data_IF_303009096576
#
_entry.id   IF_303009096576
#
_cell.length_a   1.000
_cell.length_b   1.000
_cell.length_c   1.000
_cell.angle_alpha   90.00
_cell.angle_beta   90.00
_cell.angle_gamma   90.00
#
_symmetry.space_group_name_H-M   'P 1'
#
loop_
_entity.id
_entity.type
_entity.pdbx_description
1 polymer ?
#
# COMPACT_ATOMS: atom_id res chain seq x y z
N UNK A 1 12.05 1.08 5.48
CA UNK A 1 13.26 0.74 4.43
C UNK A 1 12.10 1.73 3.25
N UNK A 2 13.07 2.71 2.82
CA UNK A 2 12.03 3.67 1.93
C UNK A 2 13.01 3.69 0.83
N UNK A 3 12.29 3.50 -0.30
CA UNK A 3 11.92 2.71 -1.55
C UNK A 3 11.84 4.05 -2.66
N UNK A 4 12.64 4.76 -3.37
CA UNK A 4 12.74 5.64 -4.52
C UNK A 4 12.36 4.28 -6.04
N UNK A 5 11.49 4.78 -7.21
CA UNK A 5 11.69 3.99 -7.83
C UNK A 5 11.81 4.49 -9.12
N UNK A 6 12.62 3.60 -10.38
CA UNK A 6 12.89 3.73 -11.59
C UNK A 6 11.95 3.37 -12.34
N UNK A 7 11.92 4.42 -13.62
CA UNK A 7 11.42 3.98 -15.24
C UNK A 7 12.31 2.68 -15.81
N UNK A 8 11.37 1.79 -15.83
CA UNK A 8 11.83 0.79 -16.76
C UNK A 8 10.98 -0.76 -16.99
N UNK A 9 9.78 -0.85 -17.78
CA UNK A 9 9.77 -2.33 -17.62
C UNK A 9 9.24 -3.07 -19.26
N UNK A 10 9.81 -3.03 -20.50
CA UNK A 10 8.98 -3.54 -21.36
C UNK A 10 8.48 -4.99 -21.72
N UNK A 11 8.41 -5.51 -20.66
CA UNK A 11 7.58 -6.83 -20.60
C UNK A 11 6.49 -6.53 -19.54
N UNK A 12 6.40 -5.42 -18.99
CA UNK A 12 5.52 -5.08 -18.28
C UNK A 12 4.50 -4.22 -18.74
N UNK A 13 5.51 -3.55 -19.60
CA UNK A 13 4.32 -2.56 -20.49
C UNK A 13 3.43 -3.59 -21.62
N UNK A 14 4.04 -4.52 -22.11
CA UNK A 14 3.30 -5.46 -22.62
C UNK A 14 2.16 -6.35 -21.75
N UNK A 15 2.61 -7.05 -21.03
CA UNK A 15 1.66 -7.26 -19.95
C UNK A 15 0.01 -6.37 -19.78
N UNK A 16 0.72 -5.17 -19.37
CA UNK A 16 -0.20 -4.09 -19.21
C UNK A 16 -0.99 -3.94 -20.26
N UNK A 17 -0.49 -3.56 -21.66
CA UNK A 17 -1.35 -3.19 -22.70
C UNK A 17 -2.35 -4.87 -22.95
N UNK A 18 -2.01 -5.70 -22.61
CA UNK A 18 -2.36 -7.18 -23.04
C UNK A 18 -3.62 -7.43 -22.03
N UNK A 19 -3.95 -7.03 -20.53
CA UNK A 19 -4.38 -7.52 -19.43
C UNK A 19 -5.22 -6.07 -19.10
N UNK A 20 -4.92 -5.01 -18.81
CA UNK A 20 -5.04 -4.27 -18.34
C UNK A 20 -5.94 -2.75 -19.34
N UNK A 21 -7.30 -3.28 -19.34
CA UNK A 21 -8.32 -2.42 -19.79
C UNK A 21 -8.65 -1.31 -19.41
N UNK A 22 -8.80 -0.95 -17.94
CA UNK A 22 -9.06 -0.52 -17.09
C UNK A 22 -8.36 -0.02 -15.72
N UNK A 23 -7.88 1.40 -15.58
CA UNK A 23 -7.19 2.19 -14.14
C UNK A 23 -7.98 2.92 -14.05
N UNK A 24 -8.88 3.04 -12.54
CA UNK A 24 -9.49 3.75 -11.90
C UNK A 24 -9.09 4.24 -10.88
N UNK A 25 -8.75 5.75 -11.26
CA UNK A 25 -8.00 6.57 -9.86
C UNK A 25 -8.92 7.29 -8.58
N UNK A 26 -8.96 6.87 -7.95
CA UNK A 26 -9.57 8.06 -7.39
C UNK A 26 -9.01 9.16 -6.34
N UNK A 27 -8.32 9.80 -7.23
CA UNK A 27 -7.51 10.97 -6.52
C UNK A 27 -8.13 12.60 -7.05
N UNK A 28 -7.71 13.24 -6.25
CA UNK A 28 -8.30 14.88 -6.47
C UNK A 28 -9.37 15.18 -6.84
N UNK A 29 -10.69 15.91 -6.01
CA UNK A 29 -11.29 16.47 -6.10
C UNK A 29 -12.94 15.79 -6.31
N UNK A 30 -12.43 14.66 -5.84
CA UNK A 30 -14.20 13.53 -5.37
C UNK A 30 -14.59 13.38 -3.97
N UNK A 31 -15.85 13.51 -4.34
CA UNK A 31 -16.50 13.51 -2.03
C UNK A 31 -16.09 12.57 -1.57
N UNK A 32 -16.19 13.15 -0.20
CA UNK A 32 -15.64 11.77 0.70
C UNK A 32 -15.93 10.37 0.66
N UNK A 33 -17.57 10.39 -0.03
CA UNK A 33 -17.99 9.42 0.01
C UNK A 33 -16.99 8.03 -0.42
N UNK A 34 -16.47 8.81 -2.10
CA UNK A 34 -15.96 7.39 -2.82
C UNK A 34 -14.74 6.83 -2.83
N UNK A 35 -13.99 8.05 -1.73
CA UNK A 35 -12.81 7.16 -1.08
C UNK A 35 -12.73 6.20 -0.03
N UNK A 36 -13.64 6.67 0.82
CA UNK A 36 -14.03 5.58 1.65
C UNK A 36 -15.15 4.60 1.10
N UNK A 37 -15.32 4.42 0.28
CA UNK A 37 -16.17 3.40 -0.85
C UNK A 37 -14.94 2.33 -1.60
N UNK A 38 -14.01 2.87 -2.21
CA UNK A 38 -12.56 2.23 -2.74
C UNK A 38 -11.86 1.40 -1.87
N UNK A 39 -11.70 2.41 -0.12
CA UNK A 39 -10.90 2.15 1.08
C UNK A 39 -11.46 0.37 1.35
N UNK A 40 -12.83 0.70 1.43
CA UNK A 40 -13.94 0.24 2.08
C UNK A 40 -13.67 -1.78 0.45
N UNK A 41 -13.51 -1.45 -0.23
CA UNK A 41 -13.64 -2.28 -1.12
C UNK A 41 -11.94 -3.23 -1.04
N UNK A 42 -11.14 -2.05 -1.24
CA UNK A 42 -9.48 -2.49 -0.94
C UNK A 42 -9.26 -3.64 0.56
N UNK A 43 -10.02 -3.77 1.35
CA UNK A 43 -10.02 -4.25 2.25
C UNK A 43 -11.11 -5.36 2.19
N UNK A 44 -11.80 -5.11 1.85
CA UNK A 44 -13.07 -6.47 1.47
C UNK A 44 -12.26 -7.53 0.36
N UNK A 45 -11.48 -7.01 -0.47
CA UNK A 45 -10.35 -7.67 -1.55
C UNK A 45 -9.25 -8.51 -0.51
N UNK A 46 -8.97 -8.28 0.12
CA UNK A 46 -8.07 -8.98 1.02
C UNK A 46 -8.59 -9.61 1.87
N UNK A 47 -9.80 -9.33 2.40
CA UNK A 47 -10.79 -10.84 3.08
C UNK A 47 -11.11 -11.50 2.21
N UNK A 48 -11.43 -11.47 0.75
CA UNK A 48 -11.81 -12.76 -0.26
C UNK A 48 -10.15 -13.41 -0.58
N UNK A 49 -9.70 -12.96 -1.00
CA UNK A 49 -7.93 -13.65 -1.13
C UNK A 49 -7.64 -14.48 -0.07
N UNK A 50 -8.11 -14.08 1.34
CA UNK A 50 -7.67 -14.69 2.53
C UNK A 50 -8.43 -15.69 3.49
N UNK A 51 -9.36 -16.07 1.99
CA UNK A 51 -10.63 -17.04 2.18
C UNK A 51 -10.62 -18.50 3.42
N UNK A 52 -9.09 -19.09 3.54
CA UNK A 52 -9.24 -20.03 4.57
C UNK A 52 -7.52 -19.95 5.35
N UNK A 53 -6.22 -18.44 5.12
CA UNK A 53 -5.22 -19.18 5.58
C UNK A 53 -4.93 -17.80 6.84
N UNK A 54 -5.95 -17.48 7.47
CA UNK A 54 -5.61 -15.62 8.43
C UNK A 54 -4.89 -16.31 9.73
N UNK A 55 -4.23 -16.67 9.28
CA UNK A 55 -2.54 -17.08 10.42
C UNK A 55 -1.67 -16.20 11.40
N UNK A 56 -1.86 -15.24 9.83
CA UNK A 56 -0.73 -14.03 10.31
C UNK A 56 -0.90 -12.60 10.64
N UNK A 57 -2.31 -12.49 10.61
CA UNK A 57 -3.28 -11.16 11.62
C UNK A 57 -2.97 -9.94 11.09
N UNK A 58 -2.22 -9.54 9.75
CA UNK A 58 -1.78 -8.23 8.98
C UNK A 58 -3.13 -8.33 8.60
N UNK A 59 -4.24 -8.90 8.55
CA UNK A 59 -5.42 -8.88 7.67
C UNK A 59 -6.14 -6.91 8.82
N UNK A 60 -6.37 -6.50 7.42
CA UNK A 60 -7.14 -5.11 7.57
C UNK A 60 -8.38 -5.17 7.48
N UNK A 61 -9.36 -5.98 8.20
CA UNK A 61 -10.68 -5.74 8.48
C UNK A 61 -11.53 -4.39 8.72
N UNK A 62 -12.53 -4.02 7.93
CA UNK A 62 -13.05 -2.67 8.52
C UNK A 62 -13.15 -2.01 10.00
N UNK A 63 -13.79 -3.48 9.98
CA UNK A 63 -14.29 -3.63 11.97
C UNK A 63 -12.84 -3.96 12.61
N UNK A 64 -11.46 -4.22 12.00
CA UNK A 64 -10.27 -4.08 13.76
C UNK A 64 -9.81 -2.51 13.35
N UNK A 65 -8.53 -2.88 14.56
CA UNK A 65 -7.82 -1.87 14.95
C UNK A 65 -7.03 -1.25 13.44
N UNK A 66 -6.71 -1.80 12.51
CA UNK A 66 -5.49 -1.61 11.34
C UNK A 66 -6.90 -1.28 10.32
N UNK A 67 -8.01 -1.06 10.20
CA UNK A 67 -8.88 -1.32 8.70
C UNK A 67 -9.07 0.17 9.82
N UNK A 68 -9.51 0.30 10.85
CA UNK A 68 -10.20 1.72 11.32
C UNK A 68 -9.04 2.80 11.04
N UNK A 69 -7.55 2.02 11.36
CA UNK A 69 -6.52 3.04 11.09
C UNK A 69 -6.68 3.65 9.91
N UNK A 70 -6.26 2.67 8.47
CA UNK A 70 -6.56 3.17 7.52
C UNK A 70 -7.65 3.93 7.01
N UNK A 71 -8.72 3.70 7.17
CA UNK A 71 -9.70 4.46 7.06
C UNK A 71 -10.17 6.07 7.44
N UNK A 72 -9.44 6.00 8.53
CA UNK A 72 -9.03 7.46 9.70
C UNK A 72 -7.92 7.96 8.61
N UNK A 73 -6.54 7.29 8.77
CA UNK A 73 -5.73 8.20 7.85
C UNK A 73 -6.15 8.97 6.60
N UNK A 74 -6.99 7.91 5.51
CA UNK A 74 -7.31 8.37 4.31
C UNK A 74 -8.46 9.30 4.12
N UNK A 75 -9.33 9.29 5.15
CA UNK A 75 -9.99 10.21 5.52
C UNK A 75 -9.72 11.74 6.20
N UNK A 76 -8.70 11.88 6.52
CA UNK A 76 -7.62 12.61 7.16
C UNK A 76 -6.94 13.31 6.03
N UNK A 77 -5.99 12.53 5.49
CA UNK A 77 -5.60 13.16 4.18
C UNK A 77 -6.13 13.72 3.09
N UNK A 78 -7.24 13.09 2.57
CA UNK A 78 -8.42 13.32 2.03
C UNK A 78 -8.91 15.00 2.26
N UNK A 79 -8.82 15.50 3.55
CA UNK A 79 -9.08 16.76 3.60
C UNK A 79 -8.43 18.07 2.69
N UNK A 80 -7.29 17.34 2.69
CA UNK A 80 -6.17 18.37 2.00
C UNK A 80 -5.73 17.96 0.07
N UNK A 81 -6.65 16.99 -0.29
CA UNK A 81 -6.66 16.65 -1.36
C UNK A 81 -4.98 15.38 -1.40
N UNK A 82 -5.14 15.50 -0.38
CA UNK A 82 -3.34 14.41 0.07
C UNK A 82 -3.53 12.71 0.19
N UNK A 83 -4.89 12.54 -0.09
CA UNK A 83 -4.76 10.99 -0.29
C UNK A 83 -5.33 10.68 -1.76
N UNK A 84 -5.00 9.23 -2.41
CA UNK A 84 -5.48 8.75 -3.36
C UNK A 84 -5.28 6.74 -3.21
N UNK A 85 -6.86 6.27 -4.15
CA UNK A 85 -6.82 5.08 -4.21
C UNK A 85 -6.64 4.66 -5.40
N UNK A 86 -5.66 3.71 -6.07
CA UNK A 86 -5.24 3.55 -7.16
C UNK A 86 -6.13 2.05 -7.04
N UNK A 87 -6.82 1.80 -8.43
CA UNK A 87 -7.17 0.41 -9.17
C UNK A 87 -7.25 0.22 -9.89
N UNK A 88 -6.52 -1.43 -10.08
CA UNK A 88 -6.69 -2.08 -11.53
C UNK A 88 -7.61 -2.84 -11.94
N UNK A 89 -8.43 -2.93 -13.03
CA UNK A 89 -9.69 -3.52 -13.22
C UNK A 89 -9.42 -4.46 -14.66
N UNK A 90 -9.41 -5.66 -14.83
CA UNK A 90 -9.74 -6.88 -15.78
C UNK A 90 -11.06 -6.61 -15.53
N UNK A 91 -11.14 -6.16 -17.39
CA UNK A 91 -12.63 -5.61 -17.28
C UNK A 91 -13.94 -4.92 -16.37
N UNK A 92 -14.44 -5.06 -15.55
CA UNK A 92 -15.18 -4.98 -14.37
C UNK A 92 -15.18 -5.46 -12.96
N UNK A 93 -14.31 -6.39 -13.05
CA UNK A 93 -13.50 -6.64 -11.73
C UNK A 93 -12.22 -6.36 -11.12
N UNK A 94 -12.33 -5.83 -9.96
CA UNK A 94 -11.21 -5.10 -9.22
C UNK A 94 -10.48 -6.35 -9.07
N UNK A 95 -9.07 -5.80 -9.40
CA UNK A 95 -8.14 -7.03 -9.44
C UNK A 95 -6.93 -6.66 -8.49
N UNK A 96 -6.52 -5.60 -8.49
CA UNK A 96 -5.69 -4.92 -7.59
C UNK A 96 -5.86 -3.69 -6.96
N UNK A 97 -5.43 -3.03 -5.85
CA UNK A 97 -5.71 -1.63 -5.28
C UNK A 97 -3.98 -0.78 -4.31
N UNK A 98 -4.24 0.04 -4.44
CA UNK A 98 -3.27 0.66 -3.66
C UNK A 98 -4.24 2.15 -3.50
N UNK A 99 -3.83 1.63 -1.31
CA UNK A 99 -3.74 3.22 -0.97
C UNK A 99 -2.69 3.94 -0.72
N UNK A 100 -2.59 5.27 -0.74
CA UNK A 100 -1.67 6.10 -1.18
C UNK A 100 -2.11 7.30 -0.16
N UNK A 101 -1.48 7.78 0.03
CA UNK A 101 -1.10 9.49 0.23
C UNK A 101 0.37 9.82 -0.06
N UNK A 102 0.11 11.54 0.04
CA UNK A 102 1.02 12.04 -0.92
C UNK A 102 1.50 13.42 -0.61
N UNK A 103 2.32 14.14 -1.13
CA UNK A 103 2.91 15.49 -0.28
C UNK A 103 3.42 16.52 -1.49
N UNK A 104 3.81 17.24 -1.13
CA UNK A 104 4.65 18.23 -2.83
C UNK A 104 5.94 17.38 -3.20
N UNK A 105 6.17 16.50 -1.96
CA UNK A 105 7.53 16.13 -2.43
C UNK A 105 7.36 14.28 -2.75
N UNK A 106 6.93 13.27 -2.24
CA UNK A 106 6.74 12.04 -2.72
C UNK A 106 5.36 11.51 -2.03
N UNK A 107 5.32 10.68 -3.13
CA UNK A 107 3.89 9.37 -2.63
C UNK A 107 4.33 8.58 -1.90
N UNK A 108 3.78 8.44 -0.56
CA UNK A 108 3.92 6.73 -0.05
C UNK A 108 2.38 5.85 0.00
N UNK A 109 2.67 4.46 -0.72
CA UNK A 109 2.18 3.45 -0.49
C UNK A 109 2.13 3.29 0.64
N UNK A 110 0.65 3.15 1.15
CA UNK A 110 0.50 2.56 2.23
C UNK A 110 0.30 1.15 2.78
N UNK A 111 0.07 0.35 1.75
CA UNK A 111 -0.79 -0.72 1.40
C UNK A 111 -1.21 -1.16 -0.19
N UNK A 112 -0.73 -2.49 -0.44
CA UNK A 112 -1.28 -2.72 -1.53
C UNK A 112 -2.18 -3.88 -1.15
N UNK A 113 -3.09 -4.65 -2.04
CA UNK A 113 -4.03 -5.73 -1.78
C UNK A 113 -3.96 -6.30 -3.07
N UNK A 114 -4.49 -7.23 -3.76
CA UNK A 114 -5.07 -7.72 -5.34
C UNK A 114 -5.64 -9.24 -4.86
N UNK A 115 -6.38 -9.39 -5.96
CA UNK A 115 -7.09 -10.72 -6.20
C UNK A 115 -6.34 -12.00 -6.44
N UNK A 116 -6.48 -12.42 -5.30
CA UNK A 116 -4.94 -13.91 -5.76
C UNK A 116 -5.67 -14.77 -7.10
N UNK A 117 -6.48 -14.88 -7.19
CA UNK A 117 -7.53 -15.73 -8.61
C UNK A 117 -6.90 -15.24 -9.66
N UNK A 118 -6.26 -13.77 -9.72
CA UNK A 118 -4.87 -13.40 -10.65
C UNK A 118 -3.75 -13.50 -10.63
N UNK A 119 -3.53 -13.99 -9.54
CA UNK A 119 -1.85 -13.90 -9.36
C UNK A 119 -1.00 -14.25 -10.07
N UNK A 120 -1.30 -15.05 -11.44
CA UNK A 120 -0.31 -15.29 -12.91
C UNK A 120 -0.30 -14.35 -13.13
N UNK A 121 -0.78 -13.14 -13.42
CA UNK A 121 -0.84 -12.28 -14.42
C UNK A 121 0.14 -10.65 -13.15
N UNK A 122 0.22 -11.18 -11.89
CA UNK A 122 1.17 -9.89 -11.20
C UNK A 122 0.21 -8.64 -11.20
N UNK A 123 -1.03 -8.71 -11.00
CA UNK A 123 -1.72 -7.18 -10.66
C UNK A 123 -1.21 -6.28 -9.96
N UNK A 124 -0.57 -6.71 -8.60
CA UNK A 124 -0.23 -5.81 -7.85
C UNK A 124 1.02 -4.92 -8.62
N UNK A 125 1.77 -5.81 -9.23
CA UNK A 125 2.85 -5.67 -9.63
C UNK A 125 2.57 -4.28 -11.39
N UNK A 126 1.52 -4.55 -11.98
CA UNK A 126 0.83 -3.93 -13.17
C UNK A 126 0.56 -2.25 -12.43
N UNK A 127 -0.26 -2.62 -11.67
CA UNK A 127 -0.71 -1.49 -10.83
C UNK A 127 0.25 -0.31 -10.41
N UNK A 128 1.91 -1.23 -10.00
CA UNK A 128 2.83 -0.39 -9.33
C UNK A 128 2.83 -0.07 -10.50
N UNK A 129 3.36 -0.39 -11.64
CA UNK A 129 4.42 0.41 -13.09
C UNK A 129 3.33 1.26 -13.23
N UNK A 130 1.83 1.18 -13.40
CA UNK A 130 0.96 2.31 -13.81
C UNK A 130 0.82 3.23 -12.82
N UNK A 131 1.33 3.32 -11.86
CA UNK A 131 0.99 4.38 -10.69
C UNK A 131 2.34 5.28 -10.85
N UNK A 132 3.31 4.57 -11.06
CA UNK A 132 5.11 5.24 -11.36
C UNK A 132 5.03 5.86 -12.66
N UNK A 133 4.73 5.34 -13.63
CA UNK A 133 4.26 5.80 -14.83
C UNK A 133 3.75 7.26 -14.75
N UNK A 134 2.01 7.41 -14.47
CA UNK A 134 1.40 8.13 -14.23
C UNK A 134 2.11 9.32 -13.40
N UNK A 135 2.72 8.69 -11.97
CA UNK A 135 3.33 10.15 -11.03
C UNK A 135 4.47 10.92 -11.55
N UNK A 136 4.97 10.15 -12.40
CA UNK A 136 6.26 10.84 -12.52
C UNK A 136 6.13 11.46 -14.35
N UNK A 137 5.17 11.28 -15.05
CA UNK A 137 4.92 11.68 -15.84
C UNK A 137 3.68 12.88 -15.89
N UNK A 138 2.93 12.82 -14.90
CA UNK A 138 2.21 14.10 -14.04
C UNK A 138 3.22 15.35 -13.64
N UNK A 139 4.51 14.75 -13.25
CA UNK A 139 5.67 15.54 -12.01
C UNK A 139 4.88 15.98 -10.64
N UNK A 140 3.91 15.09 -10.32
CA UNK A 140 3.05 15.57 -9.13
C UNK A 140 4.17 15.14 -7.92
N UNK A 141 4.94 14.20 -7.69
CA UNK A 141 5.48 14.07 -6.84
C UNK A 141 7.32 13.91 -7.59
N UNK A 142 8.30 13.75 -6.99
CA UNK A 142 10.09 13.46 -7.18
C UNK A 142 10.16 12.29 -6.37
N UNK A 143 9.41 11.48 -5.34
CA UNK A 143 9.82 10.21 -5.24
C UNK A 143 8.10 9.64 -5.05
N UNK A 144 8.77 8.13 -4.84
CA UNK A 144 7.16 7.15 -4.49
C UNK A 144 8.22 6.72 -3.37
N UNK A 145 7.37 5.95 -2.49
CA UNK A 145 8.24 5.18 -1.38
C UNK A 145 7.06 4.21 -0.37
N UNK A 146 7.65 3.18 -0.06
CA UNK A 146 7.26 2.02 0.47
C UNK A 146 6.60 1.87 1.84
N UNK A 147 7.96 2.78 2.58
CA UNK A 147 7.71 2.58 3.94
C UNK A 147 7.79 1.11 5.12
N UNK A 148 8.50 0.25 4.26
CA UNK A 148 8.30 -1.37 4.58
C UNK A 148 9.93 -2.58 4.64
N UNK A 149 9.57 -3.11 5.48
CA UNK A 149 10.63 -4.30 4.91
C UNK A 149 11.14 -4.98 3.66
N UNK A 150 11.74 -3.82 2.65
CA UNK A 150 11.53 -4.24 1.37
C UNK A 150 11.70 -5.83 0.96
N UNK A 151 11.07 -6.48 0.33
CA UNK A 151 11.39 -7.74 -0.21
C UNK A 151 12.34 -7.47 -1.57
N UNK A 152 12.57 -8.72 -2.08
CA UNK A 152 13.25 -8.51 -3.82
C UNK A 152 12.68 -7.73 -4.93
N UNK A 153 11.14 -7.83 -4.42
CA UNK A 153 10.38 -7.20 -5.42
C UNK A 153 10.53 -5.98 -5.52
N UNK A 154 10.60 -5.50 -4.53
CA UNK A 154 10.38 -3.83 -3.72
C UNK A 154 11.92 -3.42 -4.06
N UNK A 155 12.50 -3.95 -4.27
CA UNK A 155 14.40 -3.64 -4.38
C UNK A 155 14.28 -3.65 -5.60
N UNK A 156 13.96 -4.75 -6.14
CA UNK A 156 13.77 -4.60 -7.94
C UNK A 156 13.22 -3.42 -8.89
N UNK A 157 12.46 -2.70 -8.46
CA UNK A 157 11.94 -1.18 -8.41
C UNK A 157 12.37 -0.32 -8.09
N UNK A 158 13.65 -0.78 -6.87
CA UNK A 158 14.17 0.74 -5.97
C UNK A 158 15.40 1.45 -7.16
N UNK A 159 15.83 2.90 -6.83
CA UNK A 159 16.77 3.64 -6.86
C UNK A 159 17.73 3.29 -5.52
N UNK A 160 17.08 3.33 -4.52
CA UNK A 160 17.57 3.52 -3.38
C UNK A 160 16.97 2.95 -1.70
N UNK A 161 17.15 2.80 -1.21
CA UNK A 161 17.25 2.20 0.08
C UNK A 161 18.02 2.94 1.36
N UNK A 162 16.58 3.12 2.20
CA UNK A 162 17.21 4.07 3.97
C UNK A 162 16.83 2.83 4.82
N UNK A 163 17.55 2.82 6.24
CA UNK A 163 16.80 2.96 7.17
C UNK A 163 15.48 3.02 7.72
N UNK A 164 14.73 2.67 8.77
CA UNK A 164 14.08 3.25 9.17
C UNK A 164 14.26 2.61 10.50
N UNK A 165 14.56 3.40 11.93
CA UNK A 165 14.59 2.72 13.20
C UNK A 165 13.32 3.42 13.66
N UNK A 166 13.41 2.26 14.65
CA UNK A 166 12.30 2.30 15.35
C UNK A 166 13.13 3.03 17.38
N UNK A 167 12.16 3.96 17.35
CA UNK A 167 12.67 4.03 18.86
C UNK A 167 11.22 4.32 19.64
N UNK A 168 11.77 3.50 21.08
CA UNK A 168 10.55 3.78 21.84
C UNK A 168 11.15 4.41 22.88
N UNK A 169 10.39 5.58 23.47
CA UNK A 169 10.64 6.23 24.67
C UNK A 169 9.67 5.65 25.76
N UNK A 170 10.15 5.39 26.61
CA UNK A 170 9.63 5.16 28.12
C UNK A 170 9.70 6.62 29.04
N UNK A 171 8.52 6.96 29.57
CA UNK A 171 8.55 7.12 31.12
C UNK A 171 9.34 7.19 31.74
N UNK A 172 9.30 6.01 32.45
CA UNK A 172 10.28 5.49 33.39
C UNK A 172 10.76 4.42 33.08
N UNK A 173 12.43 3.44 33.28
CA UNK A 173 13.06 2.98 33.54
C UNK A 173 12.15 1.27 33.21
N UNK A 174 11.45 1.95 34.69
CA UNK A 174 10.63 -0.07 34.79
C UNK A 174 9.69 -0.16 33.87
N UNK A 175 9.20 0.98 33.27
CA UNK A 175 8.26 0.41 31.84
C UNK A 175 9.13 -0.03 30.71
N UNK A 176 10.45 0.69 30.78
CA UNK A 176 11.33 -0.12 29.59
C UNK A 176 11.94 -1.73 30.17
N UNK A 177 11.91 -2.04 31.24
CA UNK A 177 12.74 -3.03 31.62
C UNK A 177 11.32 -4.42 31.50
N UNK A 178 10.06 -3.58 32.06
CA UNK A 178 8.61 -4.67 31.53
C UNK A 178 8.42 -5.04 30.10
N UNK A 179 8.61 -3.67 29.16
CA UNK A 179 9.07 -4.14 28.13
C UNK A 179 9.41 -5.09 27.27
N UNK A 180 10.97 -4.74 27.94
CA UNK A 180 12.06 -5.61 27.59
C UNK A 180 11.83 -7.27 27.59
N UNK A 181 11.54 -7.74 29.03
CA UNK A 181 10.85 -8.78 29.42
C UNK A 181 9.62 -9.40 28.81
N UNK A 182 8.38 -8.49 28.76
CA UNK A 182 8.06 -8.97 27.73
C UNK A 182 8.39 -9.62 25.84
N UNK A 183 8.86 -8.96 25.78
CA UNK A 183 9.90 -9.47 24.13
C UNK A 183 10.92 -10.65 24.37
N UNK A 184 11.30 -10.46 25.40
CA UNK A 184 12.31 -11.78 25.60
C UNK A 184 11.78 -13.20 25.70
N UNK A 185 10.39 -13.14 26.34
CA UNK A 185 9.42 -14.23 26.33
C UNK A 185 8.70 -14.13 25.21
N UNK A 186 7.90 -13.11 24.22
CA UNK A 186 7.56 -13.42 23.51
C UNK A 186 8.10 -14.16 21.89
N UNK A 187 9.92 -13.74 22.01
CA UNK A 187 11.00 -14.46 21.22
C UNK A 187 11.14 -15.73 21.40
N UNK A 188 10.47 -16.11 22.74
CA UNK A 188 10.74 -17.76 22.69
C UNK A 188 10.02 -18.95 22.66
N UNK A 189 8.26 -18.29 22.46
CA UNK A 189 7.17 -19.24 21.96
C UNK A 189 7.56 -19.16 20.01
#
# INVERSE_FOLDING_TARGET
>A
MVIQIKKTAKKLRSLFSAFAKKIVIYAHGMSRRNLAKSAKQSFDMELESQGWKGLQGTSIHANNIQGAFYAQLMKEFAVSGNASVYELYFNDTLVASRLCIFNSEMLIILKTTYAEEFSEYAPGRLLLYAVIEREFAQKRVKKIEFYTNANQDQISWSTEQRYIQHITLFRHSLLKKAYQAKNVIRGKI
#
